data_IF_108289846226
#
_entry.id   IF_108289846226
#
_cell.length_a   1.000
_cell.length_b   1.000
_cell.length_c   1.000
_cell.angle_alpha   90.00
_cell.angle_beta   90.00
_cell.angle_gamma   90.00
#
_symmetry.space_group_name_H-M   'P 1'
#
loop_
_entity.id
_entity.type
_entity.pdbx_description
1 polymer ?
#
# COMPACT_ATOMS: atom_id res chain seq x y z
N UNK A 1 21.03 -20.35 -58.09
CA UNK A 1 21.93 -19.87 -57.43
C UNK A 1 21.58 -18.57 -56.94
N UNK A 2 20.71 -17.87 -57.71
CA UNK A 2 20.20 -16.86 -57.41
C UNK A 2 19.07 -16.98 -56.23
N UNK A 3 18.80 -18.05 -55.92
CA UNK A 3 17.64 -17.96 -54.60
C UNK A 3 18.70 -18.28 -53.17
N UNK A 4 20.11 -18.87 -53.20
CA UNK A 4 20.85 -19.11 -52.12
C UNK A 4 21.91 -17.53 -51.77
N UNK A 5 21.99 -16.78 -52.93
CA UNK A 5 22.65 -15.21 -52.52
C UNK A 5 21.61 -14.61 -51.83
N UNK A 6 20.62 -14.49 -52.23
CA UNK A 6 19.36 -13.53 -51.63
C UNK A 6 19.22 -13.83 -49.74
N UNK A 7 19.03 -15.36 -49.46
CA UNK A 7 19.32 -15.72 -48.49
C UNK A 7 20.14 -15.08 -47.42
N UNK A 8 21.77 -15.13 -48.20
CA UNK A 8 23.04 -14.72 -47.39
C UNK A 8 23.15 -13.42 -47.41
N UNK A 9 22.12 -12.40 -48.19
CA UNK A 9 22.86 -11.22 -47.73
C UNK A 9 21.40 -10.89 -47.15
N UNK A 10 20.36 -11.38 -47.11
CA UNK A 10 19.60 -11.02 -45.93
C UNK A 10 19.72 -11.55 -44.30
N UNK A 11 20.54 -12.64 -44.57
CA UNK A 11 21.15 -12.91 -43.04
C UNK A 11 22.58 -12.15 -42.71
N UNK A 12 23.13 -11.42 -44.04
CA UNK A 12 24.21 -10.39 -43.25
C UNK A 12 23.70 -8.72 -43.53
N UNK A 13 22.25 -8.38 -43.53
CA UNK A 13 21.44 -7.27 -43.31
C UNK A 13 21.21 -7.08 -41.83
N UNK A 14 21.05 -8.37 -40.94
CA UNK A 14 20.46 -8.98 -39.83
C UNK A 14 21.33 -8.73 -38.85
N UNK A 15 22.77 -9.23 -39.20
CA UNK A 15 23.80 -9.03 -38.38
C UNK A 15 24.44 -7.26 -38.42
N UNK A 16 24.20 -6.80 -39.12
CA UNK A 16 24.33 -5.21 -39.45
C UNK A 16 23.64 -4.14 -38.55
N UNK A 17 22.37 -4.44 -38.09
CA UNK A 17 22.01 -3.45 -36.89
C UNK A 17 21.90 -3.52 -36.03
N UNK A 18 23.40 -4.11 -35.67
CA UNK A 18 23.58 -3.21 -34.28
C UNK A 18 24.21 -2.32 -33.98
N UNK A 19 23.88 -1.63 -33.23
CA UNK A 19 24.96 -0.58 -32.89
C UNK A 19 26.01 -0.22 -32.59
N UNK A 20 27.00 0.00 -33.06
CA UNK A 20 28.75 -0.03 -32.64
C UNK A 20 28.79 0.99 -31.56
N UNK A 21 28.48 0.75 -30.53
CA UNK A 21 28.74 1.50 -29.43
C UNK A 21 29.76 0.66 -28.68
N UNK A 22 31.12 0.48 -29.57
CA UNK A 22 32.58 0.36 -28.85
C UNK A 22 32.38 1.29 -27.13
N UNK A 23 33.13 0.87 -26.30
CA UNK A 23 33.47 1.87 -25.48
C UNK A 23 32.11 1.72 -23.85
N UNK A 24 31.54 1.18 -23.79
CA UNK A 24 31.49 1.43 -22.03
C UNK A 24 31.94 -0.31 -21.36
N UNK A 25 32.56 -0.33 -20.75
CA UNK A 25 32.52 -1.04 -19.22
C UNK A 25 31.61 -1.89 -19.85
N UNK A 26 31.73 -3.36 -19.06
CA UNK A 26 30.16 -3.66 -18.72
C UNK A 26 29.51 -3.51 -17.46
N UNK A 27 29.33 -2.07 -17.13
CA UNK A 27 28.73 -1.87 -15.81
C UNK A 27 27.75 -2.87 -15.67
N UNK A 28 28.09 -3.88 -14.37
CA UNK A 28 26.90 -5.26 -14.04
C UNK A 28 25.55 -3.71 -13.92
N UNK A 29 24.49 -3.82 -14.59
CA UNK A 29 23.21 -3.10 -13.79
C UNK A 29 23.07 -3.37 -12.82
N UNK A 30 23.09 -2.41 -12.09
CA UNK A 30 22.87 -2.57 -9.80
C UNK A 30 21.62 -3.53 -10.09
N UNK A 31 22.35 -4.67 -9.59
CA UNK A 31 21.32 -5.74 -9.01
C UNK A 31 20.25 -5.59 -7.92
N UNK A 32 19.29 -5.13 -8.29
CA UNK A 32 17.98 -4.95 -7.17
C UNK A 32 17.66 -5.98 -6.66
N UNK A 33 17.24 -5.77 -5.53
CA UNK A 33 16.47 -6.70 -4.54
C UNK A 33 15.54 -7.45 -5.86
N UNK A 34 15.21 -9.07 -5.86
CA UNK A 34 14.22 -9.37 -6.83
C UNK A 34 12.67 -9.18 -6.36
N UNK A 35 12.82 -9.11 -5.06
CA UNK A 35 10.94 -7.98 -4.76
C UNK A 35 11.13 -6.56 -4.87
N UNK A 36 11.78 -5.74 -5.04
CA UNK A 36 12.07 -4.54 -5.94
C UNK A 36 11.50 -4.47 -6.78
N UNK A 37 12.14 -5.45 -7.96
CA UNK A 37 12.57 -5.31 -9.04
C UNK A 37 10.90 -6.02 -9.92
N UNK A 38 10.51 -6.87 -9.24
CA UNK A 38 9.18 -7.44 -9.28
C UNK A 38 8.03 -6.93 -9.06
N UNK A 39 7.97 -6.16 -7.95
CA UNK A 39 7.20 -5.33 -7.86
C UNK A 39 6.51 -4.04 -8.67
N UNK A 40 7.49 -3.42 -8.71
CA UNK A 40 7.77 -2.34 -9.74
C UNK A 40 7.57 -2.74 -11.31
N UNK A 41 7.62 -3.36 -11.56
CA UNK A 41 6.91 -3.85 -13.27
C UNK A 41 6.27 -4.87 -13.15
N UNK A 42 5.32 -5.09 -12.07
CA UNK A 42 4.11 -5.36 -11.88
C UNK A 42 3.21 -4.18 -12.03
N UNK A 43 3.49 -3.31 -11.22
CA UNK A 43 3.07 -1.68 -11.62
C UNK A 43 2.79 -0.88 -12.39
N UNK A 44 3.80 -0.98 -12.96
CA UNK A 44 4.39 -0.48 -14.65
C UNK A 44 3.48 -1.67 -15.69
N UNK A 45 3.12 -2.70 -15.46
CA UNK A 45 2.23 -3.33 -16.65
C UNK A 45 0.65 -3.02 -15.85
N UNK A 46 -0.05 -2.22 -14.72
CA UNK A 46 -0.82 -2.10 -14.53
C UNK A 46 -1.94 -1.18 -16.19
N UNK A 47 -2.90 -1.32 -16.52
CA UNK A 47 -3.44 -0.67 -17.66
C UNK A 47 -4.18 0.49 -16.79
N UNK A 48 -4.09 1.30 -17.55
CA UNK A 48 -4.83 2.74 -17.47
C UNK A 48 -6.46 2.61 -17.54
N UNK A 49 -7.27 4.07 -17.32
CA UNK A 49 -8.73 3.73 -17.54
C UNK A 49 -9.03 4.07 -19.34
N UNK A 50 -7.78 3.93 -20.13
CA UNK A 50 -7.45 3.81 -21.61
C UNK A 50 -6.97 2.05 -21.76
N UNK A 51 -7.76 1.89 -22.71
CA UNK A 51 -7.42 -0.17 -23.16
C UNK A 51 -6.17 0.50 -23.59
N UNK A 52 -5.09 -0.85 -23.18
CA UNK A 52 -4.28 -1.02 -24.02
C UNK A 52 -3.12 -0.40 -23.57
N UNK A 53 -3.64 0.94 -23.18
CA UNK A 53 -2.22 2.21 -22.15
C UNK A 53 -2.21 1.57 -20.62
N UNK A 54 -0.21 1.34 -20.22
CA UNK A 54 0.06 0.46 -19.23
C UNK A 54 0.20 1.92 -18.37
N UNK A 55 0.82 1.64 -17.34
CA UNK A 55 1.76 3.02 -16.51
C UNK A 55 2.99 2.79 -17.11
N UNK A 56 3.55 1.90 -17.90
CA UNK A 56 4.94 2.16 -18.05
C UNK A 56 4.84 3.36 -19.48
N UNK A 57 3.56 3.30 -20.01
CA UNK A 57 3.32 4.33 -21.33
C UNK A 57 3.21 5.39 -20.31
N UNK A 58 2.25 5.73 -19.78
CA UNK A 58 2.00 7.16 -19.14
C UNK A 58 3.29 7.63 -18.25
N UNK A 59 4.22 6.43 -17.92
CA UNK A 59 5.41 7.25 -17.01
C UNK A 59 6.30 7.26 -17.68
N UNK A 60 6.83 7.12 -18.81
CA UNK A 60 7.51 6.83 -19.68
C UNK A 60 7.23 8.30 -20.59
N UNK A 61 6.27 8.49 -20.77
CA UNK A 61 5.51 8.85 -21.91
C UNK A 61 5.83 11.06 -21.28
N UNK A 62 7.36 11.57 -21.67
CA UNK A 62 7.81 12.54 -21.92
C UNK A 62 7.66 13.44 -22.80
N UNK A 63 6.70 13.18 -23.71
CA UNK A 63 5.85 13.78 -24.97
C UNK A 63 7.62 14.14 -25.80
N UNK A 64 6.90 15.79 -25.99
CA UNK A 64 8.04 16.23 -27.02
C UNK A 64 9.58 16.30 -26.45
N UNK A 65 9.91 16.41 -25.38
CA UNK A 65 10.59 16.79 -24.67
C UNK A 65 12.16 15.88 -25.39
N UNK A 66 11.56 14.63 -26.03
CA UNK A 66 12.56 13.83 -26.48
C UNK A 66 13.31 14.39 -27.75
N UNK A 67 12.75 15.76 -28.05
CA UNK A 67 12.63 15.55 -29.82
C UNK A 67 13.57 17.71 -29.29
N UNK A 68 14.08 17.50 -28.16
CA UNK A 68 15.20 18.70 -27.71
C UNK A 68 16.92 18.30 -27.59
N UNK A 69 17.38 17.52 -28.74
CA UNK A 69 18.18 17.02 -28.79
C UNK A 69 19.41 17.95 -27.99
N UNK A 70 20.33 17.43 -27.03
CA UNK A 70 21.79 17.65 -26.99
C UNK A 70 22.20 15.92 -26.59
N UNK A 71 22.06 16.14 -25.06
CA UNK A 71 22.06 14.83 -23.99
C UNK A 71 21.27 14.40 -23.02
N UNK A 72 20.63 13.54 -22.88
CA UNK A 72 19.76 12.81 -21.29
C UNK A 72 21.20 12.44 -20.55
N UNK A 73 20.78 12.92 -19.28
CA UNK A 73 21.38 12.20 -18.18
C UNK A 73 19.92 11.19 -17.63
N UNK A 74 20.32 9.96 -18.22
CA UNK A 74 19.63 8.69 -17.89
C UNK A 74 19.90 8.35 -16.28
N UNK A 75 19.24 8.75 -15.60
CA UNK A 75 19.46 7.62 -13.98
C UNK A 75 19.32 6.37 -14.14
N UNK A 76 19.64 5.40 -13.58
CA UNK A 76 20.02 4.05 -13.42
C UNK A 76 18.52 3.28 -12.93
N UNK A 77 17.74 3.66 -12.94
CA UNK A 77 16.03 3.45 -12.08
C UNK A 77 15.44 2.44 -12.93
N UNK A 78 15.07 1.40 -12.15
CA UNK A 78 13.69 0.45 -12.51
C UNK A 78 12.80 1.27 -13.07
N UNK A 79 12.40 2.36 -12.12
CA UNK A 79 11.23 3.39 -12.74
C UNK A 79 11.59 4.80 -11.80
N UNK A 80 11.00 5.72 -12.51
CA UNK A 80 11.93 7.02 -12.45
C UNK A 80 11.01 7.30 -10.78
N UNK A 81 9.84 7.01 -10.27
CA UNK A 81 9.35 7.16 -8.51
C UNK A 81 10.17 6.86 -8.08
N UNK A 82 11.24 5.46 -7.92
CA UNK A 82 11.87 4.69 -7.25
C UNK A 82 12.95 5.47 -7.09
N UNK A 83 13.38 5.85 -5.97
CA UNK A 83 14.39 6.63 -5.67
C UNK A 83 15.25 5.45 -4.87
N UNK A 84 16.41 5.34 -4.92
CA UNK A 84 17.38 4.33 -4.45
C UNK A 84 18.66 4.89 -3.64
N UNK A 85 18.78 4.28 -2.68
CA UNK A 85 20.28 4.46 -1.76
C UNK A 85 21.43 4.48 -2.90
N UNK A 86 22.21 5.34 -2.35
CA UNK A 86 23.30 5.61 -3.68
C UNK A 86 24.28 4.43 -3.34
N UNK A 87 24.79 3.40 -4.56
CA UNK A 87 25.63 2.85 -4.42
C UNK A 87 26.67 3.44 -3.85
N UNK A 88 26.75 3.20 -2.51
CA UNK A 88 28.61 3.52 -1.78
C UNK A 88 28.92 2.32 -2.81
N UNK A 89 30.13 2.90 -2.70
CA UNK A 89 31.67 1.98 -3.07
C UNK A 89 31.84 0.50 -2.56
N UNK A 90 31.50 0.39 -1.91
CA UNK A 90 31.13 -0.89 -0.85
C UNK A 90 30.11 -2.16 -2.09
N UNK A 91 30.40 -3.46 -2.20
CA UNK A 91 29.48 -4.04 -2.89
C UNK A 91 28.25 -4.25 -2.23
N UNK A 92 27.51 -3.85 -2.47
CA UNK A 92 26.08 -4.10 -2.22
C UNK A 92 25.09 -3.72 -2.86
N UNK A 93 23.50 -4.55 -2.85
CA UNK A 93 22.47 -4.24 -4.03
C UNK A 93 21.71 -2.72 -3.48
N UNK A 94 21.13 -1.92 -4.41
CA UNK A 94 20.97 -0.83 -4.06
C UNK A 94 19.64 -1.34 -3.70
N UNK A 95 18.94 -0.59 -2.80
CA UNK A 95 17.76 -0.54 -1.70
C UNK A 95 17.04 0.71 -2.31
N UNK A 96 15.54 0.63 -2.27
CA UNK A 96 14.30 0.99 -2.76
C UNK A 96 14.66 2.54 -1.58
N UNK A 97 14.58 3.48 -1.42
CA UNK A 97 14.48 3.94 -0.30
C UNK A 97 13.84 4.66 -0.43
N UNK A 98 12.99 5.42 -1.57
CA UNK A 98 11.68 6.33 -1.57
C UNK A 98 10.88 5.99 -2.72
N UNK A 99 9.56 5.90 -2.55
CA UNK A 99 8.73 6.08 -3.64
C UNK A 99 7.77 7.20 -3.54
N UNK A 100 8.48 7.70 -4.67
CA UNK A 100 7.48 9.60 -4.97
C UNK A 100 6.89 9.55 -6.26
N UNK A 101 5.65 10.30 -6.67
CA UNK A 101 5.07 10.30 -7.79
C UNK A 101 5.24 11.54 -8.16
N UNK A 102 6.45 12.14 -8.28
CA UNK A 102 7.36 12.78 -9.05
C UNK A 102 8.41 12.20 -9.21
N UNK A 103 9.01 12.63 -10.33
CA UNK A 103 10.67 13.02 -11.23
C UNK A 103 11.23 14.06 -11.58
N UNK A 104 12.30 14.66 -11.15
CA UNK A 104 13.27 15.26 -12.38
C UNK A 104 13.99 14.51 -13.91
N UNK A 105 12.82 15.00 -14.83
CA UNK A 105 13.83 14.90 -16.61
C UNK A 105 14.72 15.70 -16.47
N UNK A 106 16.46 15.33 -16.82
CA UNK A 106 17.22 16.49 -17.50
C UNK A 106 17.70 16.33 -18.73
N UNK A 107 17.71 17.24 -19.39
CA UNK A 107 18.13 17.47 -21.02
C UNK A 107 18.91 18.42 -20.87
N UNK A 108 20.15 18.52 -21.97
CA UNK A 108 20.60 19.52 -22.66
C UNK A 108 19.82 20.19 -24.11
N UNK A 109 19.73 21.42 -24.26
CA UNK A 109 19.19 22.37 -24.92
C UNK A 109 20.55 22.75 -25.96
N UNK A 110 20.38 22.77 -27.07
CA UNK A 110 21.75 23.78 -27.75
C UNK A 110 20.37 24.81 -28.55
N UNK A 111 20.82 26.08 -28.34
CA UNK A 111 20.27 26.95 -29.25
C UNK A 111 21.41 28.30 -29.19
N UNK A 112 21.58 28.71 -31.22
CA UNK A 112 21.94 30.21 -31.21
C UNK A 112 21.86 31.42 -30.41
N UNK A 113 22.53 32.12 -29.69
CA UNK A 113 22.72 33.67 -29.20
C UNK A 113 22.71 34.38 -30.72
N UNK A 114 21.16 34.84 -30.43
CA UNK A 114 20.15 35.79 -31.07
C UNK A 114 21.03 36.90 -31.57
N UNK A 115 22.49 37.34 -30.76
CA UNK A 115 23.55 38.49 -30.73
C UNK A 115 24.67 37.87 -31.44
N UNK A 116 25.11 37.19 -31.06
CA UNK A 116 26.50 36.26 -31.67
C UNK A 116 26.75 35.22 -32.47
N UNK A 117 25.28 34.96 -32.40
CA UNK A 117 25.45 33.38 -33.17
C UNK A 117 26.46 32.16 -32.98
N UNK A 118 26.79 32.97 -31.52
CA UNK A 118 27.19 30.88 -30.92
C UNK A 118 26.37 30.21 -30.52
N UNK A 119 26.98 29.07 -30.46
CA UNK A 119 25.97 27.87 -29.84
C UNK A 119 26.19 27.61 -28.28
N UNK A 120 24.68 28.06 -27.47
CA UNK A 120 24.91 28.05 -25.90
C UNK A 120 24.44 27.08 -26.08
N UNK A 121 24.53 26.51 -24.86
CA UNK A 121 24.23 24.32 -24.23
C UNK A 121 23.38 24.99 -22.73
N UNK A 122 22.49 24.63 -22.84
CA UNK A 122 21.94 24.93 -21.38
C UNK A 122 21.19 23.91 -20.99
N UNK A 123 21.31 23.20 -19.71
CA UNK A 123 20.68 22.40 -18.79
C UNK A 123 19.14 22.82 -18.58
N UNK A 124 18.35 21.99 -18.82
CA UNK A 124 16.86 22.47 -18.57
C UNK A 124 16.27 20.99 -17.32
N UNK A 125 15.84 21.45 -16.50
CA UNK A 125 15.07 20.17 -15.51
C UNK A 125 13.67 20.61 -15.51
N UNK A 126 12.98 19.32 -16.09
CA UNK A 126 11.47 19.68 -15.73
C UNK A 126 10.89 18.43 -14.98
N UNK A 127 10.43 18.60 -13.89
CA UNK A 127 9.24 17.80 -13.21
C UNK A 127 8.20 16.91 -13.73
N UNK A 128 8.04 15.86 -13.67
CA UNK A 128 7.27 15.22 -14.20
C UNK A 128 6.20 14.71 -13.17
N UNK A 129 4.92 14.38 -12.93
CA UNK A 129 4.00 14.33 -12.35
C UNK A 129 3.24 13.33 -13.25
N UNK A 130 3.16 11.95 -13.67
CA UNK A 130 1.91 11.63 -14.09
C UNK A 130 1.14 10.89 -13.40
N UNK A 131 0.14 10.55 -14.03
CA UNK A 131 -1.04 9.64 -13.77
C UNK A 131 -0.94 8.31 -13.45
N UNK A 132 -0.57 8.17 -12.54
CA UNK A 132 -0.64 5.94 -12.34
C UNK A 132 -1.64 5.16 -11.96
N UNK A 133 -2.02 4.64 -12.17
CA UNK A 133 -3.14 3.74 -12.30
C UNK A 133 -3.36 2.30 -11.45
N UNK A 134 -4.60 1.72 -10.97
CA UNK A 134 -4.20 0.52 -9.93
C UNK A 134 -4.06 0.67 -8.73
N UNK A 135 -3.51 -0.59 -8.17
CA UNK A 135 -3.07 -1.13 -7.02
C UNK A 135 -1.41 -0.52 -6.72
N UNK A 136 -0.95 0.32 -6.15
CA UNK A 136 0.12 0.43 -5.74
C UNK A 136 0.74 -0.45 -4.84
N UNK A 137 1.26 -1.70 -4.95
CA UNK A 137 1.53 -2.55 -4.72
C UNK A 137 3.04 -2.75 -4.12
N UNK A 138 3.49 -2.89 -3.12
CA UNK A 138 5.53 -2.43 -2.73
C UNK A 138 5.71 -3.77 -1.72
N UNK A 139 4.69 -4.43 -1.62
CA UNK A 139 5.00 -5.93 -0.38
C UNK A 139 5.94 -6.61 -0.92
N UNK A 140 7.01 -6.88 0.35
CA UNK A 140 8.29 -7.68 0.35
C UNK A 140 9.49 -6.58 -0.30
N UNK A 141 9.63 -5.14 -0.58
CA UNK A 141 10.54 -4.17 -1.13
C UNK A 141 11.34 -3.89 0.01
N UNK A 142 12.36 -3.44 -0.20
CA UNK A 142 13.16 -2.52 0.59
C UNK A 142 12.57 -0.93 1.20
N UNK A 143 11.72 -0.84 0.10
CA UNK A 143 11.06 0.43 0.20
C UNK A 143 11.09 1.02 1.38
N UNK A 144 11.66 2.01 1.87
CA UNK A 144 11.74 3.16 3.74
C UNK A 144 10.79 4.42 3.38
N UNK A 145 10.41 5.19 2.49
CA UNK A 145 9.63 6.23 2.39
C UNK A 145 8.22 5.70 0.97
N UNK A 146 7.52 5.98 1.05
CA UNK A 146 6.61 6.69 0.07
C UNK A 146 5.84 7.82 0.72
N UNK A 147 6.39 8.54 -0.71
CA UNK A 147 5.69 10.24 -0.84
C UNK A 147 4.56 10.46 -1.15
N UNK A 148 3.67 11.51 -0.50
CA UNK A 148 2.37 11.85 -1.05
C UNK A 148 2.35 12.37 -2.70
N UNK A 149 1.30 11.98 -3.41
CA UNK A 149 1.36 12.63 -4.68
C UNK A 149 1.15 14.00 -4.50
N UNK A 150 0.74 14.43 -5.64
CA UNK A 150 -0.43 16.21 -5.29
C UNK A 150 -1.63 15.50 -5.60
N UNK A 151 -2.41 16.55 -4.73
CA UNK A 151 -3.77 15.93 -4.40
C UNK A 151 -5.00 15.54 -6.10
N UNK A 152 -5.30 14.97 -6.25
CA UNK A 152 -5.72 14.36 -7.51
C UNK A 152 -5.07 13.99 -8.44
N UNK A 153 -3.79 13.71 -8.39
CA UNK A 153 -2.97 13.43 -8.85
C UNK A 153 -2.89 12.11 -10.11
N UNK A 154 -3.23 11.07 -8.99
CA UNK A 154 -3.31 9.76 -9.34
C UNK A 154 -4.64 8.79 -9.05
N UNK A 155 -4.96 8.13 -10.20
CA UNK A 155 -5.72 6.96 -9.99
C UNK A 155 -6.10 5.87 -9.08
N UNK A 156 -4.30 5.47 -8.07
CA UNK A 156 -4.23 4.87 -7.66
C UNK A 156 -5.34 3.99 -6.71
N UNK A 157 -5.86 3.13 -6.60
CA UNK A 157 -6.96 2.52 -5.91
C UNK A 157 -6.60 2.09 -4.56
N UNK A 158 -5.47 1.52 -4.43
CA UNK A 158 -5.01 1.31 -2.91
C UNK A 158 -3.68 0.99 -2.99
N UNK A 159 -3.06 1.28 -2.00
CA UNK A 159 -1.42 1.03 -1.45
C UNK A 159 -0.95 0.31 -0.62
N UNK A 160 -0.42 -0.95 -0.62
CA UNK A 160 0.10 -2.00 0.32
C UNK A 160 1.73 -2.36 0.41
N UNK A 161 2.10 -2.27 1.34
CA UNK A 161 3.39 -2.00 1.69
C UNK A 161 3.27 -3.46 2.91
N UNK A 162 2.88 -4.56 2.69
CA UNK A 162 3.18 -5.56 3.71
C UNK A 162 4.41 -6.13 3.54
N UNK A 163 4.95 -6.76 4.65
CA UNK A 163 6.08 -7.10 5.10
C UNK A 163 7.83 -6.22 4.27
N UNK A 164 7.23 -5.10 4.37
CA UNK A 164 8.67 -4.22 4.38
C UNK A 164 9.35 -4.04 5.74
N UNK A 165 10.44 -4.56 5.62
CA UNK A 165 11.25 -4.58 7.13
C UNK A 165 12.39 -2.81 7.29
N UNK A 166 12.17 -2.31 6.51
CA UNK A 166 12.97 -1.27 6.23
C UNK A 166 11.77 0.23 6.62
N UNK A 167 10.60 0.32 5.91
CA UNK A 167 9.65 1.11 5.64
C UNK A 167 8.97 2.12 6.97
N UNK A 168 9.11 3.00 7.07
CA UNK A 168 9.43 4.05 8.40
C UNK A 168 8.21 4.61 8.36
N UNK A 169 8.14 5.40 6.81
CA UNK A 169 6.61 6.40 6.45
C UNK A 169 5.72 6.34 5.38
N UNK A 170 4.71 5.90 5.60
CA UNK A 170 3.80 6.05 4.54
C UNK A 170 3.09 7.06 4.53
N UNK A 171 2.47 8.35 3.52
CA UNK A 171 2.28 9.38 3.23
C UNK A 171 1.31 9.45 1.91
N UNK A 172 0.38 9.33 1.51
CA UNK A 172 -0.73 9.01 0.92
C UNK A 172 -1.73 9.69 0.94
N UNK A 173 -1.80 11.07 0.47
CA UNK A 173 -3.48 11.68 0.90
C UNK A 173 -4.21 12.55 -0.74
N UNK A 174 -5.31 12.39 -0.15
CA UNK A 174 -6.07 13.08 -1.16
C UNK A 174 -6.78 12.74 -2.56
N UNK A 175 -5.96 11.56 -2.43
CA UNK A 175 -5.90 10.77 -3.84
C UNK A 175 -8.12 9.84 -3.64
N UNK A 176 -8.72 10.52 -4.63
CA UNK A 176 -10.11 10.21 -4.71
C UNK A 176 -11.02 8.91 -4.97
N UNK A 177 -9.63 8.02 -5.11
CA UNK A 177 -9.58 6.57 -5.93
C UNK A 177 -8.97 5.24 -4.87
N UNK A 178 -8.10 6.03 -3.81
CA UNK A 178 -7.98 5.54 -2.91
C UNK A 178 -8.93 5.15 -1.86
N UNK A 179 -9.34 3.26 -2.06
CA UNK A 179 -10.15 2.97 -1.30
C UNK A 179 -9.71 1.93 0.13
N UNK A 180 -8.60 1.42 -0.47
CA UNK A 180 -7.88 0.59 0.77
C UNK A 180 -6.44 1.13 1.09
N UNK A 181 -6.00 0.39 2.23
CA UNK A 181 -4.53 0.62 2.55
C UNK A 181 -3.75 -0.97 3.44
N UNK A 182 -2.38 -1.19 3.39
CA UNK A 182 -2.45 -2.07 4.23
C UNK A 182 -1.03 -2.35 3.94
N UNK A 183 -0.03 -2.44 5.60
CA UNK A 183 1.16 -2.17 6.17
C UNK A 183 1.11 -2.92 7.14
N UNK A 184 0.45 -4.63 6.91
CA UNK A 184 0.98 -5.66 7.77
C UNK A 184 2.39 -5.80 7.91
N UNK A 185 3.15 -6.38 8.95
CA UNK A 185 4.38 -6.61 9.31
C UNK A 185 5.69 -5.92 8.95
N UNK A 186 5.51 -4.44 9.36
CA UNK A 186 6.63 -3.33 9.53
C UNK A 186 7.13 -3.26 10.42
N UNK A 187 8.17 -3.77 11.17
CA UNK A 187 8.85 -3.61 12.18
C UNK A 187 9.15 -2.65 12.71
N UNK A 188 9.71 -1.31 11.76
CA UNK A 188 9.96 0.08 11.52
C UNK A 188 9.42 1.07 11.56
N UNK A 189 7.85 0.89 11.20
CA UNK A 189 7.13 2.14 10.66
C UNK A 189 6.63 2.94 11.80
N UNK A 190 6.95 4.06 11.51
CA UNK A 190 6.44 5.11 12.51
C UNK A 190 5.74 6.13 12.43
N UNK A 191 5.10 6.25 11.08
CA UNK A 191 4.12 7.02 10.76
C UNK A 191 3.64 6.54 9.71
N UNK A 192 2.16 6.91 9.54
CA UNK A 192 1.40 6.63 8.43
C UNK A 192 0.20 7.81 8.49
N UNK A 193 0.06 8.61 7.44
CA UNK A 193 -0.84 9.85 6.94
C UNK A 193 -1.77 9.30 5.26
N UNK A 194 -2.78 8.95 6.12
CA UNK A 194 -3.65 8.82 4.55
C UNK A 194 -5.04 9.16 4.69
N UNK A 195 -5.40 10.69 4.56
CA UNK A 195 -6.24 11.56 4.84
C UNK A 195 -7.07 12.00 3.67
N UNK A 196 -7.64 12.26 3.54
CA UNK A 196 -9.08 12.76 2.15
C UNK A 196 -8.78 11.93 1.36
N UNK A 197 -9.04 10.43 1.70
CA UNK A 197 -8.96 9.21 0.92
C UNK A 197 -9.99 8.52 1.15
N UNK A 198 -11.21 8.09 0.14
CA UNK A 198 -12.16 7.60 0.90
C UNK A 198 -12.21 5.90 0.91
N UNK A 199 -11.52 6.04 1.74
CA UNK A 199 -10.60 4.71 2.40
C UNK A 199 -11.69 3.72 2.96
N UNK A 200 -12.07 2.45 2.18
CA UNK A 200 -13.07 1.45 2.97
C UNK A 200 -12.60 0.34 4.14
N UNK A 201 -11.03 0.18 3.84
CA UNK A 201 -10.53 -0.74 4.59
C UNK A 201 -9.13 -0.63 4.76
N UNK A 202 -8.89 -0.79 5.85
CA UNK A 202 -7.07 -0.91 6.34
C UNK A 202 -7.19 -1.84 7.03
N UNK A 203 -5.87 -2.34 7.02
CA UNK A 203 -5.16 -3.24 7.73
C UNK A 203 -3.67 -2.82 8.40
N UNK A 204 -3.51 -2.75 9.39
CA UNK A 204 -1.97 -2.97 9.75
C UNK A 204 -1.57 -3.36 10.69
N UNK A 205 -0.14 -3.39 10.92
CA UNK A 205 0.66 -4.18 12.18
C UNK A 205 1.65 -3.39 12.19
N UNK A 206 2.05 -2.13 13.05
CA UNK A 206 3.21 -1.80 13.06
C UNK A 206 3.94 -2.53 14.18
N UNK A 207 5.26 -1.78 14.54
CA UNK A 207 6.43 -2.41 15.39
C UNK A 207 5.46 -2.52 16.93
N UNK A 208 5.90 -3.26 17.37
CA UNK A 208 5.63 -4.07 18.43
C UNK A 208 3.81 -4.35 18.98
N UNK A 209 2.82 -4.68 17.44
CA UNK A 209 1.80 -5.59 17.34
C UNK A 209 2.14 -6.70 17.27
N UNK A 210 1.23 -7.42 17.95
CA UNK A 210 1.17 -9.15 17.56
C UNK A 210 0.04 -9.71 17.32
N UNK A 211 -1.06 -9.01 16.84
CA UNK A 211 -1.82 -9.03 15.84
C UNK A 211 -2.15 -8.15 14.60
N UNK A 212 -3.62 -8.07 13.95
CA UNK A 212 -3.66 -7.29 12.76
C UNK A 212 -4.58 -6.31 13.06
N UNK A 213 -4.51 -4.93 13.01
CA UNK A 213 -5.59 -4.13 13.55
C UNK A 213 -6.35 -3.98 11.84
N UNK A 214 -7.18 -4.09 12.18
CA UNK A 214 -8.58 -3.88 10.81
C UNK A 214 -9.31 -2.83 11.22
N UNK A 215 -9.52 -1.80 10.40
CA UNK A 215 -10.85 -1.47 10.49
C UNK A 215 -11.38 -1.62 8.43
N UNK A 216 -12.73 -1.37 8.87
CA UNK A 216 -13.68 -1.41 8.19
C UNK A 216 -14.58 -0.12 7.72
N UNK A 217 -15.57 0.09 6.47
CA UNK A 217 -16.58 0.47 6.61
C UNK A 217 -18.01 0.61 5.97
N UNK A 218 -18.99 0.36 7.12
CA UNK A 218 -20.41 -0.24 6.04
C UNK A 218 -21.17 1.11 5.99
N UNK A 219 -22.18 0.95 5.06
CA UNK A 219 -22.41 2.01 4.49
C UNK A 219 -21.73 2.48 2.92
N UNK A 220 -22.37 3.87 3.02
CA UNK A 220 -22.10 5.25 1.84
C UNK A 220 -20.73 5.73 2.46
N UNK A 221 -20.32 5.70 3.51
CA UNK A 221 -18.89 6.08 3.63
C UNK A 221 -17.73 6.47 3.67
N UNK A 222 -16.88 6.95 3.99
CA UNK A 222 -15.41 6.86 3.61
C UNK A 222 -14.68 6.97 5.34
N UNK A 223 -13.37 6.49 5.34
CA UNK A 223 -12.84 7.09 6.12
C UNK A 223 -10.98 7.11 5.94
N UNK A 224 -10.81 8.38 6.84
CA UNK A 224 -9.10 8.55 7.13
C UNK A 224 -8.28 8.31 8.07
N UNK A 225 -7.35 7.91 7.57
CA UNK A 225 -6.11 7.56 9.00
C UNK A 225 -4.98 8.12 9.13
N UNK A 226 -4.36 7.92 10.19
CA UNK A 226 -3.21 8.45 10.41
C UNK A 226 -2.95 7.32 12.22
N UNK A 227 -0.93 7.03 12.14
CA UNK A 227 -0.46 6.40 12.72
C UNK A 227 0.54 7.07 13.11
N UNK A 228 1.14 7.03 14.27
CA UNK A 228 2.33 7.38 14.87
C UNK A 228 2.54 6.97 16.31
N UNK A 229 4.16 6.63 16.16
CA UNK A 229 4.66 6.08 17.25
C UNK A 229 5.82 7.04 17.79
N UNK A 230 5.97 7.14 18.82
CA UNK A 230 6.91 8.05 19.68
C UNK A 230 8.37 6.83 19.67
N UNK A 231 9.60 7.10 19.03
CA UNK A 231 10.70 6.26 19.35
C UNK A 231 11.12 6.23 20.46
N UNK A 232 10.35 6.97 21.68
CA UNK A 232 10.86 6.84 23.11
C UNK A 232 10.21 6.52 24.36
N UNK A 233 9.53 5.52 23.97
CA UNK A 233 7.71 5.49 24.88
C UNK A 233 7.28 3.99 24.56
N UNK A 234 7.63 3.29 23.49
CA UNK A 234 6.43 2.26 22.71
C UNK A 234 5.40 2.52 22.75
N UNK A 235 4.70 3.53 22.88
CA UNK A 235 3.50 3.65 22.97
C UNK A 235 3.13 4.06 21.53
N UNK A 236 1.97 2.85 20.88
CA UNK A 236 1.36 3.34 19.50
C UNK A 236 -0.40 3.89 19.92
N UNK A 237 -0.01 5.06 19.26
CA UNK A 237 -1.27 5.43 18.91
C UNK A 237 -1.79 6.06 17.46
N UNK A 238 -2.89 5.84 17.16
CA UNK A 238 -3.46 5.88 15.55
C UNK A 238 -5.03 6.39 16.08
N UNK A 239 -4.92 7.21 14.61
CA UNK A 239 -6.62 8.17 14.54
C UNK A 239 -7.24 7.56 13.04
N UNK A 240 -8.48 7.21 13.81
CA UNK A 240 -8.80 6.77 12.30
C UNK A 240 -10.31 8.50 12.33
N UNK A 241 -10.93 8.82 11.16
CA UNK A 241 -11.44 10.15 10.81
C UNK A 241 -12.77 9.49 10.08
N UNK A 242 -13.77 9.84 10.70
CA UNK A 242 -14.93 9.48 9.74
C UNK A 242 -15.14 10.41 8.49
N UNK A 243 -15.25 10.28 7.27
CA UNK A 243 -15.22 11.32 6.32
C UNK A 243 -16.85 11.40 5.51
N UNK A 244 -16.89 12.35 5.25
CA UNK A 244 -18.56 12.45 5.15
C UNK A 244 -19.80 12.38 6.24
N UNK A 245 -19.44 13.41 7.05
CA UNK A 245 -20.27 13.80 8.00
C UNK A 245 -21.43 13.49 8.09
N UNK A 246 -22.64 13.55 7.28
CA UNK A 246 -24.01 13.39 7.15
C UNK A 246 -24.43 12.19 7.99
N UNK A 247 -24.09 11.02 7.65
CA UNK A 247 -24.73 9.55 8.27
C UNK A 247 -23.96 9.01 8.96
N UNK A 248 -22.81 9.52 9.66
CA UNK A 248 -21.83 8.47 10.32
C UNK A 248 -22.66 8.29 11.59
N UNK A 249 -22.74 6.95 11.98
CA UNK A 249 -23.70 6.30 13.18
C UNK A 249 -22.53 6.10 14.44
N UNK A 250 -21.30 5.83 13.89
CA UNK A 250 -20.24 6.02 15.35
C UNK A 250 -19.42 4.66 14.84
N UNK A 251 -18.60 4.71 15.43
CA UNK A 251 -17.18 3.22 15.71
C UNK A 251 -17.80 2.56 16.18
N UNK A 252 -17.58 1.07 15.84
CA UNK A 252 -17.77 0.07 16.76
C UNK A 252 -16.28 -0.84 17.16
N UNK A 253 -15.96 -1.17 18.13
CA UNK A 253 -14.98 -2.10 18.40
C UNK A 253 -15.47 -3.00 18.53
N UNK A 254 -15.21 -4.30 18.01
CA UNK A 254 -15.17 -5.53 18.50
C UNK A 254 -16.61 -5.90 18.64
N UNK A 255 -17.36 -5.14 17.42
CA UNK A 255 -19.09 -5.14 17.96
C UNK A 255 -19.86 -4.02 18.61
N UNK A 256 -19.05 -3.16 19.33
CA UNK A 256 -19.30 -2.81 20.52
C UNK A 256 -19.27 -1.02 19.97
N UNK A 257 -20.55 -0.28 20.61
CA UNK A 257 -20.38 1.03 19.82
C UNK A 257 -19.09 1.99 20.92
N UNK A 258 -18.31 2.38 20.39
CA UNK A 258 -17.50 2.91 21.46
C UNK A 258 -17.18 5.10 21.24
N UNK A 259 -17.59 4.86 19.88
CA UNK A 259 -17.53 6.39 19.86
C UNK A 259 -18.81 7.35 18.98
N UNK A 260 -19.60 8.17 18.55
CA UNK A 260 -20.06 8.65 17.85
C UNK A 260 -19.32 9.95 17.10
N UNK A 261 -18.34 10.13 17.92
CA UNK A 261 -17.58 11.59 17.25
C UNK A 261 -16.86 11.22 16.08
N UNK A 262 -16.98 12.20 15.03
CA UNK A 262 -16.18 11.83 13.81
C UNK A 262 -14.59 11.44 14.19
N UNK A 263 -13.71 11.52 15.12
CA UNK A 263 -12.23 11.45 15.30
C UNK A 263 -12.65 9.99 16.10
N UNK A 264 -12.21 9.09 15.94
CA UNK A 264 -11.51 7.67 17.19
C UNK A 264 -9.95 8.03 17.45
N UNK A 265 -9.79 8.14 18.33
CA UNK A 265 -7.96 8.35 19.18
C UNK A 265 -8.05 6.78 19.48
N UNK A 266 -7.43 5.57 19.66
CA UNK A 266 -6.75 4.32 19.94
C UNK A 266 -5.50 4.54 20.01
N UNK A 267 -5.25 3.95 22.01
CA UNK A 267 -3.80 3.56 22.47
C UNK A 267 -3.89 2.57 22.53
N UNK A 268 -2.48 2.04 22.19
CA UNK A 268 -2.22 0.44 22.63
C UNK A 268 -1.69 -0.40 21.68
N UNK A 269 -1.73 -1.94 21.73
CA UNK A 269 -0.95 -2.56 20.49
C UNK A 269 -1.62 -4.11 20.06
N UNK A 270 -2.93 -4.11 20.51
CA UNK A 270 -3.61 -5.07 20.64
C UNK A 270 -4.58 -5.14 18.86
N UNK A 271 -4.78 -6.17 18.37
CA UNK A 271 -5.09 -6.08 17.52
C UNK A 271 -6.59 -6.23 17.48
N UNK A 272 -7.24 -5.35 16.99
CA UNK A 272 -8.72 -4.80 17.10
C UNK A 272 -9.34 -4.81 15.78
N UNK A 273 -10.34 -5.50 15.43
CA UNK A 273 -11.19 -4.80 14.62
C UNK A 273 -12.62 -4.11 14.73
N UNK A 274 -12.03 -2.81 13.55
CA UNK A 274 -12.68 -1.70 13.85
C UNK A 274 -13.69 -1.44 12.91
N UNK A 275 -15.06 -0.97 13.45
CA UNK A 275 -16.24 -0.50 12.13
C UNK A 275 -16.36 1.20 11.98
N UNK A 276 -16.34 1.57 11.13
CA UNK A 276 -17.31 2.76 10.90
C UNK A 276 -18.32 2.69 10.58
N UNK A 277 -19.62 3.13 10.74
CA UNK A 277 -20.64 2.90 10.69
C UNK A 277 -21.54 3.96 9.57
N UNK A 278 -22.22 3.59 9.18
CA UNK A 278 -22.81 5.05 8.28
C UNK A 278 -24.49 4.86 7.90
N UNK A 279 -24.86 2.95 8.38
CA UNK A 279 -26.27 2.83 8.19
C UNK A 279 -26.83 2.24 9.30
N UNK A 280 -28.28 2.49 9.21
CA UNK A 280 -29.04 1.99 10.54
C UNK A 280 -29.05 0.79 10.68
N UNK A 281 -29.03 0.07 9.24
CA UNK A 281 -28.92 -1.81 9.43
C UNK A 281 -27.80 -2.43 9.41
N UNK A 282 -26.79 -2.02 10.57
CA UNK A 282 -25.72 -2.19 11.06
C UNK A 282 -25.72 -3.35 12.22
N UNK A 283 -25.85 -4.43 12.45
CA UNK A 283 -25.35 -5.90 13.20
C UNK A 283 -24.14 -6.48 13.60
N UNK A 284 -23.68 -5.69 14.42
CA UNK A 284 -22.44 -5.82 14.66
C UNK A 284 -22.37 -7.26 15.09
N UNK A 285 -21.39 -8.23 15.02
CA UNK A 285 -20.83 -9.01 15.65
C UNK A 285 -20.35 -9.02 16.75
N UNK A 286 -21.15 -9.17 18.29
CA UNK A 286 -20.21 -8.62 19.42
C UNK A 286 -19.57 -10.63 19.43
N UNK A 287 -17.95 -10.44 19.63
CA UNK A 287 -17.40 -11.45 19.95
C UNK A 287 -17.40 -11.86 21.59
N UNK A 288 -17.55 -13.33 21.32
CA UNK A 288 -17.91 -13.75 22.57
C UNK A 288 -19.69 -13.76 22.96
N UNK A 289 -20.56 -12.82 22.47
CA UNK A 289 -21.93 -12.83 22.52
C UNK A 289 -22.78 -13.95 21.18
N UNK A 290 -22.53 -15.07 21.68
CA UNK A 290 -22.64 -16.67 21.03
C UNK A 290 -24.80 -16.68 21.00
N UNK A 291 -25.25 -15.97 21.94
CA UNK A 291 -26.83 -16.16 21.88
C UNK A 291 -27.46 -14.40 21.58
N UNK A 292 -26.59 -13.89 21.35
CA UNK A 292 -26.77 -12.60 20.13
C UNK A 292 -27.30 -11.35 21.03
N UNK A 293 -27.61 -11.94 22.45
CA UNK A 293 -28.46 -10.83 23.48
C UNK A 293 -27.66 -9.49 23.53
N UNK A 294 -26.52 -9.00 22.39
CA UNK A 294 -25.95 -8.01 23.11
C UNK A 294 -25.01 -7.80 23.93
N UNK A 295 -24.80 -8.74 25.01
CA UNK A 295 -23.96 -9.07 26.39
C UNK A 295 -22.93 -10.34 26.22
N UNK A 296 -21.88 -10.25 26.77
CA UNK A 296 -21.00 -11.11 26.65
C UNK A 296 -20.81 -11.66 28.35
N UNK A 297 -21.78 -12.41 28.17
CA UNK A 297 -21.57 -13.92 29.76
C UNK A 297 -21.38 -14.93 30.18
N UNK A 298 -21.27 -15.39 31.16
CA UNK A 298 -20.85 -16.97 31.34
C UNK A 298 -21.66 -17.71 30.56
N UNK A 299 -23.20 -17.18 29.92
CA UNK A 299 -24.21 -18.35 29.26
C UNK A 299 -23.26 -18.53 28.24
N UNK A 300 -23.12 -17.41 27.40
CA UNK A 300 -22.08 -17.86 26.13
C UNK A 300 -20.96 -18.39 26.24
N UNK A 301 -19.96 -18.24 27.30
CA UNK A 301 -18.78 -19.31 27.90
C UNK A 301 -19.45 -20.97 27.39
N UNK A 302 -20.31 -20.51 28.38
CA UNK A 302 -20.95 -22.12 28.58
C UNK A 302 -21.19 -22.58 27.16
N UNK A 303 -21.77 -22.20 26.50
CA UNK A 303 -22.96 -22.05 24.70
C UNK A 303 -21.34 -22.87 24.14
N UNK A 304 -19.98 -22.28 24.45
CA UNK A 304 -18.59 -22.71 23.28
C UNK A 304 -18.80 -23.70 23.73
N UNK A 305 -18.22 -23.77 25.56
CA UNK A 305 -17.82 -25.02 26.27
C UNK A 305 -18.63 -26.25 25.64
N UNK A 306 -19.82 -26.15 25.73
CA UNK A 306 -21.00 -27.36 25.08
C UNK A 306 -20.17 -27.39 23.52
N UNK A 307 -20.77 -26.77 23.14
CA UNK A 307 -19.70 -26.48 21.59
C UNK A 307 -18.52 -27.14 20.92
N UNK A 308 -18.14 -27.01 22.29
CA UNK A 308 -16.41 -27.39 21.70
C UNK A 308 -16.57 -29.01 22.16
N UNK A 309 -17.63 -29.13 23.25
CA UNK A 309 -17.15 -30.96 23.59
C UNK A 309 -17.93 -31.69 22.62
N UNK A 310 -19.00 -31.36 21.98
CA UNK A 310 -19.75 -31.89 20.76
C UNK A 310 -21.51 -32.06 21.72
N UNK A 311 -21.23 -31.48 22.37
CA UNK A 311 -22.88 -31.74 23.42
C UNK A 311 -23.83 -30.85 23.01
N UNK A 312 -23.44 -29.86 22.16
CA UNK A 312 -24.16 -28.79 21.42
C UNK A 312 -23.65 -28.08 20.22
N UNK A 313 -24.89 -27.60 19.84
CA UNK A 313 -24.52 -26.51 18.68
C UNK A 313 -24.96 -25.44 18.84
N UNK A 314 -24.15 -24.21 17.93
CA UNK A 314 -24.46 -23.01 18.20
C UNK A 314 -25.75 -22.68 17.11
N UNK A 315 -26.48 -21.79 17.80
CA UNK A 315 -27.55 -21.43 16.61
C UNK A 315 -27.17 -21.09 15.13
N UNK A 316 -27.77 -21.81 14.40
CA UNK A 316 -28.07 -21.27 12.88
C UNK A 316 -29.20 -20.24 12.52
N UNK A 317 -29.71 -20.06 13.66
CA UNK A 317 -30.69 -18.81 13.59
C UNK A 317 -29.99 -17.10 13.52
N UNK A 318 -28.86 -17.68 14.33
CA UNK A 318 -28.16 -16.44 14.32
C UNK A 318 -27.01 -16.23 13.68
N UNK A 319 -26.84 -15.29 13.08
CA UNK A 319 -25.96 -14.75 11.57
C UNK A 319 -24.45 -14.54 12.75
N UNK A 320 -23.83 -15.22 12.38
CA UNK A 320 -22.67 -15.08 12.79
C UNK A 320 -22.28 -15.56 14.48
N UNK A 321 -22.75 -16.32 14.66
CA UNK A 321 -22.52 -17.54 16.06
C UNK A 321 -21.21 -17.78 16.16
N UNK A 322 -20.70 -18.57 14.72
CA UNK A 322 -19.75 -19.15 15.08
C UNK A 322 -18.22 -18.19 15.13
N UNK A 323 -18.26 -17.20 14.16
CA UNK A 323 -17.69 -15.80 14.63
C UNK A 323 -17.28 -15.23 16.09
N UNK A 324 -18.55 -15.23 16.39
CA UNK A 324 -18.75 -15.05 18.00
C UNK A 324 -17.59 -15.73 18.70
N UNK A 325 -17.86 -17.16 18.44
CA UNK A 325 -17.69 -18.19 19.15
C UNK A 325 -16.13 -18.49 19.25
N UNK A 326 -15.58 -18.00 17.96
CA UNK A 326 -13.98 -18.42 17.74
C UNK A 326 -13.42 -17.24 18.44
N UNK A 327 -13.50 -16.88 19.49
CA UNK A 327 -12.95 -15.55 20.43
C UNK A 327 -11.66 -15.01 20.28
N UNK A 328 -10.24 -15.93 19.99
CA UNK A 328 -9.14 -15.57 19.41
C UNK A 328 -9.04 -15.91 18.21
N UNK A 329 -9.81 -16.00 17.24
CA UNK A 329 -9.84 -15.99 16.02
C UNK A 329 -8.38 -16.84 15.05
N UNK A 330 -8.64 -17.81 15.74
CA UNK A 330 -7.92 -19.13 14.93
C UNK A 330 -8.58 -19.76 14.38
N UNK A 331 -9.63 -19.96 13.61
CA UNK A 331 -10.14 -20.25 13.22
C UNK A 331 -11.28 -21.89 13.54
N UNK A 332 -11.36 -21.81 15.29
CA UNK A 332 -11.58 -23.40 15.14
C UNK A 332 -12.23 -22.89 17.00
N UNK A 333 -13.58 -23.34 17.33
CA UNK A 333 -13.99 -22.89 18.07
C UNK A 333 -14.04 -24.21 18.89
N UNK A 334 -13.20 -24.18 20.31
CA UNK A 334 -12.60 -24.50 21.54
C UNK A 334 -12.91 -24.40 22.42
N UNK A 335 -12.18 -25.03 23.68
CA UNK A 335 -12.41 -24.70 25.36
C UNK A 335 -11.53 -23.31 25.14
N UNK A 336 -10.49 -23.22 24.50
CA UNK A 336 -9.77 -22.28 24.63
C UNK A 336 -10.71 -21.01 24.60
N UNK A 337 -11.42 -20.67 23.38
CA UNK A 337 -12.13 -19.56 23.22
C UNK A 337 -13.36 -19.87 24.38
N UNK A 338 -14.09 -20.87 24.97
CA UNK A 338 -15.00 -20.59 26.17
C UNK A 338 -14.02 -20.04 27.14
N UNK A 339 -13.13 -20.30 27.46
CA UNK A 339 -11.75 -19.60 28.55
C UNK A 339 -12.09 -18.28 28.65
N UNK A 340 -11.90 -17.96 27.31
CA UNK A 340 -11.35 -16.20 26.98
C UNK A 340 -12.72 -15.75 27.17
N UNK A 341 -13.82 -15.97 26.69
CA UNK A 341 -15.17 -15.40 26.60
C UNK A 341 -15.49 -15.53 28.23
N UNK A 342 -15.30 -16.27 29.23
CA UNK A 342 -15.53 -16.75 30.79
C UNK A 342 -14.21 -15.73 31.47
N UNK A 343 -13.24 -15.37 31.36
CA UNK A 343 -12.76 -14.38 31.42
C UNK A 343 -12.62 -12.95 31.16
N UNK A 344 -13.39 -12.63 30.13
CA UNK A 344 -13.99 -11.18 29.60
C UNK A 344 -15.54 -11.00 30.37
N UNK A 345 -16.03 -12.06 30.21
CA UNK A 345 -17.42 -12.22 31.64
C UNK A 345 -17.03 -11.75 32.94
N UNK A 346 -16.03 -12.68 33.33
CA UNK A 346 -15.61 -11.43 34.80
C UNK A 346 -14.98 -11.09 35.15
N UNK A 347 -14.64 -10.25 33.75
CA UNK A 347 -13.32 -8.57 33.94
C UNK A 347 -12.26 -8.97 34.65
N UNK A 348 -11.82 -10.34 34.00
CA UNK A 348 -10.07 -10.40 34.13
C UNK A 348 -9.24 -10.77 33.26
N UNK A 349 -9.75 -10.07 32.33
CA UNK A 349 -9.54 -10.25 30.89
C UNK A 349 -7.71 -10.30 31.09
#
# INVERSE_FOLDING_TARGET
MKRILTILLAALFVLASVPVGLNAERSSSPKFLSSDYEQLNAFLQNETGMPGVSNADVIFDVGDIAQYHGWIYSPYYVVPFAKYSPVQQTPGEPLLEEFSFEYDYWYGVEFADPVTGEIICADIIETIKPDAYGELNLSGTSVRHVCSPDAGQTHISGVIVDNCERLTDVNFNAQSECTYFSAVNCPVLAGICIMDCPLREIAFSPKGMQQVTTARVEGEGSMGFSYSSSPTNSEVSYSLYAEDNGEFRGWYVNGRLVSTESMLLITGNEGIDIVACYTDDYSPVLLGDVDGDGSVTLADAIQVARCAIGVSTLSAELPNAETAADFDSNGRIDMTDAILIARVAIGVA
#
